data_IF_250293649222
#
_entry.id   IF_250293649222
#
_cell.length_a   1.000
_cell.length_b   1.000
_cell.length_c   1.000
_cell.angle_alpha   90.00
_cell.angle_beta   90.00
_cell.angle_gamma   90.00
#
_symmetry.space_group_name_H-M   'P 1'
#
loop_
_entity.id
_entity.type
_entity.pdbx_description
1 polymer ?
#
# COMPACT_ATOMS: atom_id res chain seq x y z
N UNK A 1 -5.48 -3.69 19.30
CA UNK A 1 -6.15 -2.29 19.31
C UNK A 1 -5.24 -1.58 18.03
N UNK A 2 -6.10 -1.76 16.33
CA UNK A 2 -5.26 -1.59 15.31
C UNK A 2 -5.44 -0.27 15.38
N UNK A 3 -6.45 0.43 15.41
CA UNK A 3 -6.64 1.90 14.89
C UNK A 3 -5.99 2.73 16.04
N UNK A 4 -4.52 3.61 15.35
CA UNK A 4 -4.10 4.50 16.07
C UNK A 4 -4.30 5.82 16.60
N UNK A 5 -5.56 6.50 15.27
CA UNK A 5 -6.25 7.61 15.09
C UNK A 5 -5.30 8.96 15.04
N UNK A 6 -4.18 7.88 13.83
CA UNK A 6 -3.22 9.02 13.62
C UNK A 6 -3.85 9.24 12.37
N UNK A 7 -3.95 10.40 11.92
CA UNK A 7 -4.87 10.87 10.83
C UNK A 7 -3.21 12.24 9.93
N UNK A 8 -2.85 11.71 8.85
CA UNK A 8 -2.30 11.78 7.41
C UNK A 8 -2.65 12.54 6.55
N UNK A 9 -2.20 13.45 5.94
CA UNK A 9 -2.27 14.17 4.48
C UNK A 9 -1.52 13.04 3.20
N UNK A 10 -2.11 12.74 2.33
CA UNK A 10 -0.89 11.92 1.74
C UNK A 10 -1.31 12.46 0.29
N UNK A 11 -0.30 12.53 -0.31
CA UNK A 11 -0.52 12.11 -2.19
C UNK A 11 -0.64 11.61 -2.79
N UNK A 12 -1.51 10.32 -3.53
CA UNK A 12 -1.49 9.02 -3.87
C UNK A 12 -1.69 9.71 -5.50
N UNK A 13 -1.23 8.61 -6.16
CA UNK A 13 -1.03 8.48 -7.79
C UNK A 13 -2.64 7.07 -7.79
N UNK A 14 -3.24 8.37 -8.44
CA UNK A 14 -5.06 7.16 -9.23
C UNK A 14 -4.12 6.59 -10.58
N UNK A 15 -4.50 5.17 -10.43
CA UNK A 15 -3.65 4.39 -11.22
C UNK A 15 -4.77 3.03 -11.98
N UNK A 16 -5.70 3.53 -12.78
CA UNK A 16 -6.59 2.75 -13.63
C UNK A 16 -5.68 1.22 -13.63
N UNK A 17 -4.71 1.36 -14.23
CA UNK A 17 -4.02 0.41 -14.76
C UNK A 17 -3.49 -0.73 -13.14
N UNK A 18 -3.14 -0.19 -11.80
CA UNK A 18 -2.93 -0.71 -10.87
C UNK A 18 -4.32 -1.77 -10.36
N UNK A 19 -3.87 -3.14 -10.05
CA UNK A 19 -4.72 -3.88 -9.57
C UNK A 19 -4.76 -3.83 -8.19
N UNK A 20 -5.59 -3.25 -7.70
CA UNK A 20 -6.14 -2.95 -5.55
C UNK A 20 -5.13 -1.17 -5.66
N UNK A 21 -4.51 -1.63 -4.02
CA UNK A 21 -3.89 -0.31 -3.45
C UNK A 21 -2.35 -0.79 -3.05
N UNK A 22 -2.10 0.28 -3.13
CA UNK A 22 -0.22 -0.02 -2.52
C UNK A 22 0.45 1.64 -1.58
N UNK A 23 0.93 0.97 -0.58
CA UNK A 23 1.63 2.12 -0.17
C UNK A 23 3.18 2.19 0.01
N UNK A 24 4.33 2.70 0.39
CA UNK A 24 5.33 2.42 0.06
C UNK A 24 6.11 2.67 1.28
N UNK A 25 7.59 1.18 1.44
CA UNK A 25 7.55 1.29 2.65
C UNK A 25 8.24 1.59 3.50
N UNK A 26 9.00 2.77 2.71
CA UNK A 26 9.92 3.82 3.30
C UNK A 26 9.04 4.32 4.00
N UNK A 27 7.59 4.97 3.61
CA UNK A 27 6.46 5.77 3.71
C UNK A 27 6.25 4.80 5.25
N UNK A 28 5.52 4.00 5.24
CA UNK A 28 5.44 3.35 6.48
C UNK A 28 6.26 3.20 7.66
N UNK A 29 7.64 2.49 7.37
CA UNK A 29 9.27 3.15 8.39
C UNK A 29 8.74 4.18 8.80
N UNK A 30 8.88 4.97 7.92
CA UNK A 30 8.93 6.95 8.48
C UNK A 30 7.72 7.76 9.77
N UNK A 31 6.42 6.93 8.92
CA UNK A 31 4.97 6.86 9.94
C UNK A 31 4.94 6.26 10.95
N UNK A 32 5.91 5.35 11.07
CA UNK A 32 5.61 3.81 12.15
C UNK A 32 4.22 3.77 12.07
N UNK A 33 3.78 3.12 10.54
CA UNK A 33 2.27 2.59 10.64
C UNK A 33 2.52 1.03 10.91
N UNK A 34 1.20 0.70 11.31
CA UNK A 34 1.04 -0.86 12.20
C UNK A 34 1.44 -1.93 11.19
N UNK A 35 2.47 -2.53 10.78
CA UNK A 35 1.44 -3.63 9.42
C UNK A 35 1.31 -4.65 9.86
N UNK A 36 0.82 -5.66 9.34
CA UNK A 36 0.52 -7.35 9.73
C UNK A 36 1.24 -8.29 8.60
N UNK A 37 1.53 -9.51 8.66
CA UNK A 37 2.06 -10.17 7.64
C UNK A 37 1.50 -10.69 7.12
N UNK A 38 1.44 -11.08 5.84
CA UNK A 38 0.80 -11.96 5.18
C UNK A 38 0.84 -13.46 5.26
N UNK A 39 0.12 -14.36 5.52
CA UNK A 39 0.13 -15.70 5.68
C UNK A 39 1.19 -16.12 4.78
N UNK A 40 0.96 -15.68 3.23
CA UNK A 40 1.43 -16.24 1.97
C UNK A 40 1.94 -14.98 1.60
N UNK A 41 3.26 -14.53 1.05
CA UNK A 41 3.95 -13.87 0.09
C UNK A 41 3.42 -14.12 -1.40
N UNK A 42 3.26 -12.53 -1.75
CA UNK A 42 2.31 -12.30 -3.18
C UNK A 42 3.68 -12.22 -3.97
N UNK A 43 3.67 -13.05 -4.99
CA UNK A 43 4.89 -12.55 -5.80
C UNK A 43 4.56 -11.62 -6.52
N UNK A 44 5.56 -10.44 -6.86
CA UNK A 44 5.10 -8.93 -8.17
C UNK A 44 6.10 -9.64 -9.23
N UNK A 45 5.31 -9.52 -10.02
CA UNK A 45 6.33 -9.82 -11.73
C UNK A 45 6.24 -8.57 -12.39
N UNK A 46 7.33 -8.68 -12.86
CA UNK A 46 7.19 -7.62 -14.52
C UNK A 46 6.88 -7.82 -15.18
N UNK A 47 6.71 -7.61 -16.49
CA UNK A 47 6.22 -7.53 -17.67
C UNK A 47 6.72 -8.69 -18.50
N UNK A 48 7.85 -9.01 -17.93
CA UNK A 48 9.28 -9.91 -18.76
C UNK A 48 8.82 -11.15 -17.88
N UNK A 49 8.04 -11.34 -17.05
CA UNK A 49 7.95 -12.21 -16.20
C UNK A 49 9.05 -12.75 -14.98
N UNK A 50 9.96 -12.17 -15.07
CA UNK A 50 10.92 -11.89 -13.93
C UNK A 50 10.23 -11.56 -12.78
N UNK A 51 10.57 -11.89 -11.52
CA UNK A 51 10.13 -11.00 -10.14
C UNK A 51 10.14 -9.98 -10.28
N UNK A 52 9.95 -9.25 -9.55
CA UNK A 52 10.17 -7.48 -9.47
C UNK A 52 11.60 -7.26 -8.77
N UNK A 53 12.24 -6.53 -8.98
CA UNK A 53 13.19 -6.31 -7.62
C UNK A 53 12.86 -5.63 -6.42
N UNK A 54 11.83 -5.38 -5.94
CA UNK A 54 11.15 -5.13 -4.20
C UNK A 54 11.26 -6.24 -4.18
N UNK A 55 10.71 -7.72 -4.50
CA UNK A 55 10.71 -8.70 -4.21
C UNK A 55 9.07 -9.06 -4.52
N UNK A 56 8.69 -9.81 -3.31
CA UNK A 56 7.38 -10.34 -2.97
C UNK A 56 6.67 -9.14 -1.83
N UNK A 57 5.23 -9.10 -2.05
CA UNK A 57 4.47 -8.40 -0.92
C UNK A 57 4.37 -9.52 0.20
N UNK A 58 5.30 -8.89 1.40
CA UNK A 58 5.17 -9.88 2.51
C UNK A 58 4.39 -9.37 4.08
N UNK A 59 3.74 -7.74 3.28
CA UNK A 59 3.05 -7.48 4.68
C UNK A 59 2.36 -6.09 4.13
N UNK A 60 1.37 -5.94 4.36
CA UNK A 60 0.08 -5.01 4.67
C UNK A 60 -0.17 -3.94 6.05
N UNK A 61 -0.90 -3.12 5.55
CA UNK A 61 -1.13 -2.00 6.36
C UNK A 61 -3.01 -1.60 6.31
N UNK A 62 -3.86 -2.10 7.59
CA UNK A 62 -4.89 -0.90 7.04
C UNK A 62 -5.15 0.14 7.32
N UNK A 63 -5.91 1.00 6.37
CA UNK A 63 -6.08 2.17 6.53
C UNK A 63 -7.47 2.47 6.69
N UNK A 64 -7.87 3.79 6.98
CA UNK A 64 -9.16 4.93 6.48
C UNK A 64 -8.81 5.67 5.66
N UNK A 65 -9.17 5.44 4.42
CA UNK A 65 -8.84 6.60 3.43
C UNK A 65 -10.07 7.41 3.55
N UNK A 66 -9.35 8.63 3.47
CA UNK A 66 -10.33 9.72 3.90
C UNK A 66 -10.57 10.58 2.57
N UNK A 67 -11.34 10.74 1.72
CA UNK A 67 -11.80 12.05 0.31
C UNK A 67 -13.11 12.56 0.05
N UNK A 68 -13.05 13.75 0.67
CA UNK A 68 -14.05 14.76 0.41
C UNK A 68 -14.80 14.11 1.93
N UNK A 69 -16.37 13.86 1.41
CA UNK A 69 -17.79 13.17 2.16
C UNK A 69 -17.01 11.62 2.15
N UNK A 70 -16.31 10.68 1.67
CA UNK A 70 -16.18 9.41 1.48
C UNK A 70 -14.98 8.95 2.80
N UNK A 71 -15.51 7.81 3.19
CA UNK A 71 -14.36 6.91 4.15
C UNK A 71 -14.77 5.96 3.68
N UNK A 72 -13.39 5.07 3.98
CA UNK A 72 -13.38 3.67 2.72
C UNK A 72 -12.32 3.63 4.04
N UNK A 73 -12.70 2.19 4.75
CA UNK A 73 -11.57 1.07 5.21
C UNK A 73 -10.83 -0.07 4.24
N UNK A 74 -9.79 0.21 3.98
CA UNK A 74 -8.81 -0.73 2.85
C UNK A 74 -7.69 -1.14 3.66
N UNK A 75 -7.34 -2.15 2.77
CA UNK A 75 -5.95 -2.97 3.08
C UNK A 75 -5.02 -2.56 1.92
N UNK A 76 -3.87 -2.18 2.04
CA UNK A 76 -3.17 -1.54 1.09
C UNK A 76 -2.13 -2.59 1.44
N UNK A 77 -1.20 -3.15 0.29
CA UNK A 77 0.37 -3.62 -0.01
C UNK A 77 1.10 -3.11 0.47
N UNK A 78 2.20 -3.64 1.00
CA UNK A 78 3.36 -2.51 1.26
C UNK A 78 4.20 -3.34 0.65
N UNK A 79 4.86 -2.45 -0.38
CA UNK A 79 5.95 -2.48 -1.11
C UNK A 79 6.76 -1.23 -1.55
N UNK A 80 8.06 -1.11 -2.75
CA UNK A 80 8.45 -0.06 -3.17
C UNK A 80 8.34 0.25 -3.94
N UNK A 81 7.74 1.84 -3.90
CA UNK A 81 6.79 2.33 -5.22
C UNK A 81 7.79 3.09 -5.87
N UNK A 82 8.90 3.47 -5.15
CA UNK A 82 9.68 3.83 -5.94
C UNK A 82 9.71 5.72 -5.68
N UNK A 83 8.67 6.90 -6.85
CA UNK A 83 9.07 8.05 -6.23
C UNK A 83 7.17 8.32 -6.21
N UNK A 84 6.33 7.36 -5.81
CA UNK A 84 5.43 7.35 -5.10
C UNK A 84 5.19 7.04 -3.75
N UNK A 85 4.40 7.63 -3.10
CA UNK A 85 4.24 7.17 -1.61
C UNK A 85 2.79 6.38 -1.46
N UNK A 86 2.15 6.32 -2.49
CA UNK A 86 0.98 5.13 -2.23
C UNK A 86 0.05 5.58 -3.66
N UNK A 87 -0.21 4.49 -4.30
CA UNK A 87 -1.14 4.51 -5.66
C UNK A 87 -2.43 3.59 -5.22
N UNK A 88 -3.32 4.07 -5.31
CA UNK A 88 -4.72 3.98 -5.73
C UNK A 88 -5.30 3.37 -6.99
N UNK A 89 -5.19 1.83 -7.10
CA UNK A 89 -5.79 0.87 -8.18
C UNK A 89 -6.91 0.70 -8.27
N UNK A 90 -7.57 0.19 -8.96
CA UNK A 90 -8.85 -0.61 -9.17
C UNK A 90 -9.07 -1.92 -8.34
N UNK A 91 -10.20 -1.80 -7.27
CA UNK A 91 -10.89 -2.28 -6.66
C UNK A 91 -11.30 -3.61 -6.98
#
# INVERSE_FOLDING_TARGET
MTDTQQVQSIVALLDSGAMGLSLDADYVQQHHLTTHPLSHPIPVYNIDGMLNKAGSICSVVDLVLCYQDHLEHATFSVTSLGKQDMILGFI
#
